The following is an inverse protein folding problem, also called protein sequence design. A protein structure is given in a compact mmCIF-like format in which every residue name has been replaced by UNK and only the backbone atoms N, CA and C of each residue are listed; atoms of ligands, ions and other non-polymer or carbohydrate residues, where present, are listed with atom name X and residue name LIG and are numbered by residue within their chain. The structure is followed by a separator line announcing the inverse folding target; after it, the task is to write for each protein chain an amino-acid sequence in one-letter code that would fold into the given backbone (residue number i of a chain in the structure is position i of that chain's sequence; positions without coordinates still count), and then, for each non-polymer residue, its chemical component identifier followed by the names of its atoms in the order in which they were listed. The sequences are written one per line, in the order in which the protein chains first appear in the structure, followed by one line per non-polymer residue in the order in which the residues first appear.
data_IF_659784333534
#
_entry.id   IF_659784333534
#
_cell.length_a   1.000
_cell.length_b   1.000
_cell.length_c   1.000
_cell.angle_alpha   90.00
_cell.angle_beta   90.00
_cell.angle_gamma   90.00
#
_symmetry.space_group_name_H-M   'P 1'
#
loop_
_entity.id
_entity.type
_entity.pdbx_description
1 polymer ?
#
# COMPACT_ATOMS: atom_id res chain seq x y z
N UNK A 1 -27.44 -11.76 -1.05
CA UNK A 1 -26.10 -11.71 -1.62
C UNK A 1 -25.61 -13.10 -1.76
N UNK A 2 -24.88 -13.38 -2.25
CA UNK A 2 -24.47 -15.01 -2.11
C UNK A 2 -22.63 -14.68 -1.44
N UNK A 3 -22.88 -14.73 -0.32
CA UNK A 3 -21.44 -14.38 0.83
C UNK A 3 -20.35 -15.69 0.53
N UNK A 4 -21.08 -16.83 0.38
CA UNK A 4 -20.19 -18.02 0.03
C UNK A 4 -19.53 -17.84 -1.12
N UNK A 5 -19.97 -17.41 -2.46
CA UNK A 5 -18.91 -17.18 -3.51
C UNK A 5 -18.05 -15.56 -3.49
N UNK A 6 -18.60 -14.78 -2.53
CA UNK A 6 -17.38 -14.02 -2.24
C UNK A 6 -16.01 -14.46 -1.46
N UNK A 7 -16.44 -15.50 -0.54
CA UNK A 7 -15.52 -15.99 0.31
C UNK A 7 -14.44 -16.63 -0.47
N UNK A 8 -15.16 -18.07 -1.35
CA UNK A 8 -14.54 -18.48 -2.09
C UNK A 8 -13.45 -17.65 -3.23
N UNK A 9 -14.27 -16.37 -3.75
CA UNK A 9 -13.18 -15.51 -4.55
C UNK A 9 -12.04 -14.67 -3.73
N UNK A 10 -12.28 -14.28 -2.04
CA UNK A 10 -11.10 -13.81 -0.92
C UNK A 10 -10.29 -14.89 -1.53
N UNK A 11 -10.05 -16.34 -1.08
CA UNK A 11 -9.72 -17.27 -1.29
C UNK A 11 -8.45 -17.29 -2.18
N UNK A 12 -9.46 -17.37 -3.65
CA UNK A 12 -8.59 -17.53 -5.02
C UNK A 12 -7.38 -16.50 -5.23
N UNK A 13 -7.98 -15.15 -4.45
CA UNK A 13 -7.78 -14.10 -5.19
C UNK A 13 -6.02 -13.84 -3.82
N UNK A 14 -6.28 -14.45 -2.58
CA UNK A 14 -5.88 -14.30 -1.61
C UNK A 14 -4.55 -15.73 -2.24
N UNK A 15 -4.51 -16.78 -3.07
CA UNK A 15 -3.76 -18.02 -2.81
C UNK A 15 -3.42 -17.20 -4.43
N UNK A 16 -3.84 -16.59 -4.90
CA UNK A 16 -2.87 -15.68 -6.23
C UNK A 16 -2.13 -14.61 -6.25
N UNK A 17 -2.23 -14.14 -4.99
CA UNK A 17 -1.37 -13.03 -4.58
C UNK A 17 -0.08 -14.07 -3.98
N UNK A 18 -0.14 -14.82 -3.21
CA UNK A 18 0.71 -15.37 -2.15
C UNK A 18 1.89 -16.07 -3.52
N UNK A 19 1.16 -16.97 -4.37
CA UNK A 19 2.10 -17.42 -5.70
C UNK A 19 2.24 -16.49 -6.02
N UNK A 20 2.16 -15.11 -6.27
CA UNK A 20 2.77 -14.06 -7.25
C UNK A 20 3.59 -13.52 -6.80
N UNK A 21 3.65 -13.32 -5.09
CA UNK A 21 4.63 -12.74 -4.08
C UNK A 21 5.90 -13.98 -4.19
N UNK A 22 5.91 -14.89 -4.08
CA UNK A 22 6.99 -16.24 -3.93
C UNK A 22 7.37 -15.38 -6.00
N UNK A 23 6.99 -15.77 -6.66
CA UNK A 23 7.26 -15.88 -7.67
C UNK A 23 8.56 -14.68 -7.70
N UNK A 24 8.21 -13.40 -7.50
CA UNK A 24 8.79 -11.87 -7.25
C UNK A 24 10.25 -12.11 -6.73
N UNK A 25 9.74 -12.71 -5.17
CA UNK A 25 10.75 -12.61 -4.27
C UNK A 25 12.01 -13.82 -4.93
N UNK A 26 11.77 -14.58 -5.63
CA UNK A 26 12.62 -15.74 -6.28
C UNK A 26 13.00 -14.88 -7.66
N UNK A 27 12.42 -13.96 -8.65
CA UNK A 27 13.09 -13.23 -9.38
C UNK A 27 13.92 -11.99 -8.91
N UNK A 28 13.53 -11.47 -7.86
CA UNK A 28 14.77 -10.93 -6.81
C UNK A 28 15.79 -11.54 -6.39
N UNK A 29 15.50 -12.56 -5.83
CA UNK A 29 17.14 -13.47 -6.20
C UNK A 29 17.93 -13.46 -6.58
N UNK A 30 17.55 -13.90 -8.01
CA UNK A 30 17.95 -14.02 -9.08
C UNK A 30 18.58 -12.84 -9.90
N UNK A 31 17.51 -11.70 -9.69
CA UNK A 31 18.35 -10.48 -10.51
C UNK A 31 19.50 -10.17 -9.15
N UNK A 32 19.30 -10.41 -8.07
CA UNK A 32 20.75 -10.30 -7.12
C UNK A 32 22.28 -10.83 -7.41
N UNK A 33 21.90 -11.87 -8.62
CA UNK A 33 22.82 -12.65 -8.77
C UNK A 33 23.70 -12.80 -9.98
N UNK A 34 22.11 -11.36 -10.94
CA UNK A 34 23.38 -11.30 -12.37
C UNK A 34 23.98 -10.15 -12.38
N UNK A 35 25.02 -10.29 -13.85
CA UNK A 35 25.68 -9.18 -13.90
C UNK A 35 24.59 -8.16 -14.75
N UNK A 36 25.21 -7.22 -14.42
CA UNK A 36 23.69 -6.06 -14.48
C UNK A 36 23.25 -5.74 -15.94
N UNK A 37 24.54 -5.93 -17.72
CA UNK A 37 23.76 -6.68 -18.43
C UNK A 37 22.71 -7.15 -18.90
N UNK A 38 22.79 -8.45 -17.43
CA UNK A 38 21.79 -9.03 -17.84
C UNK A 38 20.61 -9.03 -16.81
N UNK A 39 20.67 -8.11 -15.95
CA UNK A 39 19.32 -7.23 -14.97
C UNK A 39 18.86 -6.42 -15.79
N UNK A 40 18.96 -5.87 -16.67
CA UNK A 40 17.90 -5.20 -17.36
C UNK A 40 16.75 -5.36 -17.95
N UNK A 41 17.15 -7.07 -18.35
CA UNK A 41 16.08 -7.49 -19.01
C UNK A 41 15.02 -8.15 -18.17
N UNK A 42 15.31 -8.59 -16.76
CA UNK A 42 14.54 -8.98 -15.33
C UNK A 42 13.64 -8.12 -14.69
N UNK A 43 14.43 -6.55 -14.53
CA UNK A 43 13.60 -5.39 -13.65
C UNK A 43 12.11 -5.08 -14.31
N UNK A 44 12.43 -4.70 -15.80
CA UNK A 44 10.71 -4.63 -16.55
C UNK A 44 9.85 -5.81 -16.17
N UNK A 45 10.05 -7.20 -15.97
CA UNK A 45 9.38 -8.25 -15.97
C UNK A 45 8.96 -8.24 -14.09
N UNK A 46 9.31 -8.12 -13.43
CA UNK A 46 9.84 -7.96 -12.09
C UNK A 46 8.51 -6.39 -11.86
N UNK A 47 8.79 -5.68 -12.38
CA UNK A 47 7.87 -4.64 -12.02
C UNK A 47 6.76 -5.11 -13.06
N UNK A 48 6.29 -5.36 -13.83
CA UNK A 48 4.78 -6.28 -14.31
C UNK A 48 4.85 -7.06 -13.47
N UNK A 49 5.13 -7.90 -12.52
CA UNK A 49 4.70 -8.80 -11.75
C UNK A 49 4.18 -7.95 -10.44
N UNK A 50 4.93 -7.07 -9.63
CA UNK A 50 4.31 -6.01 -8.78
C UNK A 50 3.14 -5.50 -9.06
N UNK A 51 3.00 -4.86 -10.73
CA UNK A 51 2.07 -4.06 -10.80
C UNK A 51 0.30 -4.82 -10.73
N UNK A 52 1.13 -6.36 -11.22
CA UNK A 52 -0.10 -7.08 -10.93
C UNK A 52 -0.97 -7.79 -9.43
N UNK A 53 0.53 -7.76 -8.68
CA UNK A 53 0.06 -7.82 -7.42
C UNK A 53 -0.19 -7.04 -6.73
N UNK A 54 -0.06 -5.45 -6.94
CA UNK A 54 -1.15 -4.21 -6.54
C UNK A 54 -2.48 -4.49 -7.32
N UNK A 55 -2.98 -5.09 -8.24
CA UNK A 55 -4.17 -4.78 -9.00
C UNK A 55 -5.29 -6.36 -8.43
N UNK A 56 -4.01 -7.11 -7.79
CA UNK A 56 -4.54 -8.70 -6.78
C UNK A 56 -5.22 -8.04 -5.39
N UNK A 57 -4.13 -7.22 -5.44
CA UNK A 57 -4.95 -6.07 -3.71
C UNK A 57 -6.03 -5.50 -3.55
N UNK A 58 -5.86 -4.90 -4.61
CA UNK A 58 -7.00 -3.63 -4.71
C UNK A 58 -8.48 -4.77 -4.89
N UNK A 59 -8.26 -5.89 -5.65
CA UNK A 59 -9.40 -6.52 -5.49
C UNK A 59 -9.78 -7.65 -4.40
N UNK A 60 -8.94 -7.61 -3.49
CA UNK A 60 -8.72 -8.24 -2.54
C UNK A 60 -9.59 -7.28 -1.81
N UNK A 61 -9.32 -6.31 -1.32
CA UNK A 61 -10.07 -5.07 -0.55
C UNK A 61 -11.37 -4.88 -1.22
N UNK A 62 -11.78 -4.68 -2.49
CA UNK A 62 -12.91 -4.28 -3.22
C UNK A 62 -14.16 -5.75 -2.55
N UNK A 63 -13.39 -7.04 -2.40
CA UNK A 63 -14.56 -8.27 -1.99
C UNK A 63 -14.57 -7.92 -0.27
N UNK A 64 -13.50 -7.78 0.26
CA UNK A 64 -13.46 -7.31 1.47
C UNK A 64 -14.84 -6.07 1.86
N UNK A 65 -14.78 -5.31 1.20
CA UNK A 65 -15.87 -4.27 1.01
C UNK A 65 -17.13 -5.02 0.83
N UNK A 66 -17.07 -5.42 -0.24
CA UNK A 66 -18.65 -6.56 -0.49
C UNK A 66 -18.93 -7.61 0.68
N UNK A 67 -18.05 -8.29 1.21
CA UNK A 67 -18.16 -9.11 2.19
C UNK A 67 -18.86 -8.07 3.33
N UNK A 68 -18.00 -7.22 3.75
CA UNK A 68 -18.76 -5.87 5.09
C UNK A 68 -19.86 -5.76 4.90
N UNK A 69 -20.40 -5.16 3.50
CA UNK A 69 -21.44 -4.46 3.38
C UNK A 69 -22.78 -5.87 3.52
N UNK A 70 -22.25 -6.77 3.13
CA UNK A 70 -23.20 -8.16 3.05
C UNK A 70 -23.25 -8.16 4.61
N UNK A 71 -22.96 -7.98 5.84
CA UNK A 71 -23.02 -8.19 6.66
C UNK A 71 -22.61 -9.80 7.30
N UNK A 72 -21.77 -10.14 6.60
CA UNK A 72 -21.29 -11.28 6.89
C UNK A 72 -19.43 -11.60 6.96
N UNK A 73 -18.76 -10.66 6.94
CA UNK A 73 -17.65 -10.58 7.14
C UNK A 73 -17.16 -10.92 8.78
N UNK A 74 -17.49 -11.96 9.03
CA UNK A 74 -16.59 -12.74 10.46
C UNK A 74 -14.83 -13.17 9.83
N UNK A 75 -14.34 -11.90 10.68
CA UNK A 75 -13.00 -12.04 10.24
C UNK A 75 -12.22 -13.59 11.00
N UNK A 76 -12.60 -14.63 10.05
CA UNK A 76 -12.21 -16.24 10.21
C UNK A 76 -10.49 -15.76 10.91
N UNK A 77 -10.30 -15.67 12.02
CA UNK A 77 -9.46 -15.72 13.04
C UNK A 77 -8.56 -16.66 12.25
N UNK A 78 -8.26 -17.29 11.19
CA UNK A 78 -7.51 -17.96 10.58
C UNK A 78 -5.62 -17.75 10.36
N UNK A 79 -5.72 -16.32 10.57
CA UNK A 79 -4.28 -15.73 9.93
C UNK A 79 -3.52 -15.02 10.73
N UNK A 80 -4.23 -14.88 12.52
CA UNK A 80 -2.99 -14.60 13.61
C UNK A 80 -2.34 -15.55 13.36
N UNK A 81 -1.08 -16.49 13.03
CA UNK A 81 -0.56 -17.40 13.33
C UNK A 81 0.44 -17.44 12.16
N UNK A 82 0.02 -16.96 10.65
CA UNK A 82 0.77 -18.23 9.55
C UNK A 82 2.44 -16.87 9.28
N UNK A 83 2.11 -15.54 9.65
CA UNK A 83 3.52 -14.58 9.03
C UNK A 83 3.23 -13.21 10.24
N UNK A 84 3.96 -13.73 11.19
CA UNK A 84 4.67 -12.59 11.88
C UNK A 84 6.09 -13.42 11.70
N UNK A 85 7.21 -11.91 11.08
CA UNK A 85 8.22 -12.48 10.46
C UNK A 85 8.73 -12.05 12.06
N UNK A 86 9.16 -13.63 12.65
CA UNK A 86 10.42 -13.90 13.38
C UNK A 86 11.70 -13.06 12.81
N UNK A 87 12.27 -12.18 13.04
CA UNK A 87 13.59 -12.39 12.46
C UNK A 87 14.63 -13.15 13.24
N UNK A 88 15.23 -13.78 12.18
CA UNK A 88 16.18 -15.17 12.61
C UNK A 88 16.96 -14.52 14.27
N UNK A 89 16.31 -15.18 15.11
CA UNK A 89 17.10 -14.75 16.36
C UNK A 89 18.44 -15.51 16.42
N UNK A 90 19.50 -14.04 16.44
CA UNK A 90 20.94 -14.05 16.67
C UNK A 90 21.14 -14.81 17.48
N UNK A 91 21.98 -16.11 17.47
CA UNK A 91 22.19 -17.00 18.64
C UNK A 91 23.66 -15.87 19.55
N UNK A 92 22.86 -14.58 20.05
CA UNK A 92 24.15 -14.36 21.01
C UNK A 92 24.25 -15.68 21.85
N UNK A 93 25.35 -15.86 21.03
CA UNK A 93 26.21 -16.77 22.13
C UNK A 93 26.26 -16.40 23.92
N UNK A 94 26.32 -17.50 24.47
CA UNK A 94 25.73 -18.02 25.66
C UNK A 94 26.34 -16.94 27.18
N UNK A 95 25.68 -15.95 27.55
CA UNK A 95 26.67 -14.80 28.15
C UNK A 95 26.91 -15.10 29.40
N UNK A 96 28.41 -15.34 29.44
CA UNK A 96 28.95 -15.46 30.59
C UNK A 96 28.29 -15.64 31.85
N UNK A 97 28.18 -16.28 32.76
CA UNK A 97 27.26 -16.75 34.41
C UNK A 97 27.88 -15.39 35.03
N UNK A 98 26.82 -14.59 35.31
CA UNK A 98 27.39 -13.37 35.93
C UNK A 98 28.02 -14.03 37.46
N UNK A 99 29.19 -13.76 37.63
CA UNK A 99 29.91 -13.91 39.06
C UNK A 99 28.87 -13.20 40.23
N UNK A 100 29.00 -14.48 41.56
CA UNK A 100 28.02 -13.84 42.22
C UNK A 100 28.54 -12.48 42.69
N UNK A 101 27.30 -11.66 42.93
CA UNK A 101 27.55 -10.30 43.68
C UNK A 101 28.09 -10.51 45.30
N UNK A 102 29.40 -10.49 45.31
CA UNK A 102 29.93 -9.78 46.63
C UNK A 102 29.36 -8.73 47.33
N UNK A 103 28.46 -8.98 48.51
CA UNK A 103 27.72 -8.20 49.02
C UNK A 103 29.06 -7.49 50.21
N UNK A 104 29.14 -6.50 50.08
CA UNK A 104 30.31 -5.69 51.19
C UNK A 104 28.75 -4.98 51.56
N UNK A 105 29.25 -4.68 53.33
CA UNK A 105 28.63 -3.92 54.58
C UNK A 105 28.00 -2.37 53.68
N UNK A 106 26.86 -2.03 53.54
CA UNK A 106 26.13 -0.75 53.23
C UNK A 106 26.86 0.07 54.52
N UNK A 107 28.14 1.28 54.02
CA UNK A 107 28.62 2.16 54.94
C UNK A 107 27.34 3.68 54.70
N UNK A 108 26.54 3.89 55.74
CA UNK A 108 25.13 5.11 55.76
C UNK A 108 26.18 5.90 55.02
N UNK A 109 25.10 6.41 53.83
CA UNK A 109 25.13 7.75 53.57
C UNK A 109 24.28 8.52 53.69
N UNK A 110 23.88 9.72 54.08
CA UNK A 110 22.51 11.04 54.61
C UNK A 110 21.65 10.76 53.68
N UNK A 111 19.90 11.18 53.98
CA UNK A 111 19.16 10.87 53.06
C UNK A 111 19.53 11.94 52.04
N UNK A 112 19.27 11.91 50.89
CA UNK A 112 18.98 13.06 49.72
C UNK A 112 17.49 13.28 50.37
N UNK A 113 16.88 15.28 50.01
CA UNK A 113 15.74 14.92 49.92
C UNK A 113 15.41 15.12 48.78
N UNK A 114 14.10 14.23 48.95
CA UNK A 114 13.14 14.15 47.63
C UNK A 114 12.75 15.24 46.91
N UNK A 115 12.96 15.81 45.77
CA UNK A 115 12.22 16.96 45.09
C UNK A 115 10.42 16.08 44.61
N UNK A 116 9.42 16.89 45.02
CA UNK A 116 8.43 16.61 44.69
C UNK A 116 8.21 16.48 43.26
N UNK A 117 7.60 15.09 42.53
CA UNK A 117 7.13 15.06 41.47
C UNK A 117 6.29 16.18 40.82
N UNK A 118 6.38 16.37 39.69
CA UNK A 118 5.75 17.76 38.70
C UNK A 118 4.26 16.77 39.00
N UNK A 119 3.06 17.81 39.37
CA UNK A 119 1.51 17.34 38.71
C UNK A 119 1.57 16.73 37.40
N UNK A 120 0.91 15.44 36.92
CA UNK A 120 0.51 15.58 35.88
C UNK A 120 -0.64 16.58 35.01
N UNK A 121 0.47 17.01 33.99
CA UNK A 121 -0.47 17.95 33.02
C UNK A 121 -1.61 17.14 32.65
N UNK A 122 -3.01 18.40 32.67
CA UNK A 122 -3.78 17.85 32.06
C UNK A 122 -4.12 17.69 30.75
N UNK A 123 -4.40 16.20 30.72
CA UNK A 123 -4.18 15.43 28.77
C UNK A 123 -5.05 16.18 27.68
N UNK A 124 -4.54 16.62 27.28
CA UNK A 124 -6.03 17.16 26.26
C UNK A 124 -7.11 16.05 25.76
N UNK A 125 -8.49 16.78 25.33
CA UNK A 125 -9.65 16.23 25.74
C UNK A 125 -9.03 15.08 24.38
N UNK A 126 -9.46 13.49 24.43
CA UNK A 126 -9.25 12.37 23.37
C UNK A 126 -10.17 12.77 22.40
N UNK A 127 -9.73 13.32 21.53
CA UNK A 127 -11.26 13.06 20.47
C UNK A 127 -11.08 11.82 20.02
N UNK A 128 -12.76 11.76 19.82
CA UNK A 128 -13.26 10.10 19.36
C UNK A 128 -12.17 9.89 18.33
N UNK A 129 -11.76 8.11 18.95
CA UNK A 129 -11.75 7.35 17.31
C UNK A 129 -12.10 7.98 15.60
N UNK A 130 -12.89 8.18 15.39
CA UNK A 130 -13.89 8.33 14.86
C UNK A 130 -13.43 9.93 14.28
N UNK A 131 -13.40 10.65 14.69
CA UNK A 131 -13.04 11.82 14.18
C UNK A 131 -11.99 11.89 14.11
N UNK A 132 -10.57 11.97 14.49
CA UNK A 132 -9.46 11.31 14.13
C UNK A 132 -9.22 10.71 12.80
N UNK A 133 -9.71 9.43 12.82
CA UNK A 133 -9.66 8.36 11.44
C UNK A 133 -10.39 9.58 10.20
N UNK A 134 -11.43 10.33 10.27
CA UNK A 134 -12.29 11.17 9.34
C UNK A 134 -10.75 12.07 8.97
N UNK A 135 -10.49 13.00 10.35
CA UNK A 135 -9.41 14.09 9.98
C UNK A 135 -8.31 13.60 9.22
N UNK A 136 -7.37 11.96 9.40
CA UNK A 136 -6.74 11.62 8.97
C UNK A 136 -6.67 11.06 7.62
N UNK A 137 -7.96 10.69 7.19
CA UNK A 137 -8.60 10.13 5.97
C UNK A 137 -8.72 11.50 4.70
N UNK A 138 -8.94 12.70 5.66
CA UNK A 138 -9.23 14.25 4.37
C UNK A 138 -7.29 14.43 4.29
N UNK A 139 -6.74 14.26 5.44
CA UNK A 139 -5.17 14.82 5.00
C UNK A 139 -4.67 13.69 4.07
N UNK A 140 -4.74 12.33 4.23
CA UNK A 140 -4.07 11.69 3.45
C UNK A 140 -4.88 11.89 1.99
N UNK A 141 -6.02 12.26 1.48
CA UNK A 141 -6.83 12.77 -0.04
C UNK A 141 -6.11 13.93 -0.11
N UNK A 142 -6.32 14.65 0.70
CA UNK A 142 -5.22 16.28 0.08
C UNK A 142 -3.84 16.07 -0.56
N UNK A 143 -3.11 15.28 0.39
CA UNK A 143 -1.58 14.84 -0.14
C UNK A 143 -1.55 13.49 -1.15
N UNK A 144 -2.79 12.99 -1.66
CA UNK A 144 -2.88 12.55 -2.79
C UNK A 144 -3.14 13.00 -4.02
N UNK A 145 -3.96 14.08 -3.51
CA UNK A 145 -4.05 15.09 -4.66
C UNK A 145 -3.29 15.73 -5.11
N UNK A 146 -2.80 16.45 -4.14
CA UNK A 146 -0.81 17.18 -4.63
C UNK A 146 0.30 16.74 -5.52
N UNK A 147 0.50 14.80 -4.81
CA UNK A 147 1.21 14.20 -5.44
C UNK A 147 0.58 13.76 -6.97
N UNK A 148 -0.65 13.54 -7.05
CA UNK A 148 -1.10 12.58 -8.41
C UNK A 148 -0.76 13.89 -9.83
N UNK A 149 -0.13 15.20 -9.61
CA UNK A 149 0.23 15.65 -10.95
C UNK A 149 2.05 14.86 -11.02
N UNK A 150 2.38 15.27 -10.13
CA UNK A 150 4.02 14.10 -10.04
C UNK A 150 3.77 12.45 -10.32
N UNK A 151 2.84 12.16 -10.06
CA UNK A 151 2.65 10.67 -10.22
C UNK A 151 2.13 10.78 -12.10
N UNK A 152 1.26 11.44 -12.33
CA UNK A 152 0.70 11.60 -13.59
C UNK A 152 2.39 11.85 -14.78
N UNK A 153 3.34 12.72 -14.51
CA UNK A 153 4.20 13.43 -15.07
C UNK A 153 5.00 12.05 -15.51
N UNK A 154 5.29 11.41 -14.25
CA UNK A 154 6.13 10.10 -14.26
C UNK A 154 5.71 8.94 -15.25
N UNK A 155 4.08 8.17 -15.14
CA UNK A 155 3.93 7.69 -15.96
C UNK A 155 4.02 7.95 -17.17
N UNK A 156 3.98 9.53 -17.79
CA UNK A 156 3.49 10.11 -18.84
C UNK A 156 5.11 9.92 -19.40
N UNK A 157 5.92 10.20 -18.50
CA UNK A 157 7.71 9.84 -19.43
C UNK A 157 7.86 8.31 -19.35
N UNK A 158 7.48 7.67 -18.93
CA UNK A 158 7.42 6.11 -19.35
C UNK A 158 6.98 5.93 -20.19
N UNK A 159 5.61 6.26 -20.43
CA UNK A 159 5.10 6.04 -21.77
C UNK A 159 5.75 6.63 -22.81
N UNK A 160 6.26 7.70 -22.77
CA UNK A 160 6.61 8.20 -24.00
C UNK A 160 8.11 7.38 -24.09
N UNK A 161 9.09 6.62 -23.48
CA UNK A 161 9.83 6.18 -23.49
C UNK A 161 9.60 4.63 -24.09
N UNK A 162 8.14 4.15 -23.51
CA UNK A 162 7.80 2.80 -24.09
C UNK A 162 7.35 2.97 -25.53
N UNK A 163 6.54 4.22 -26.06
CA UNK A 163 6.17 4.57 -27.02
C UNK A 163 7.81 4.86 -28.55
N UNK A 164 8.79 5.25 -28.05
CA UNK A 164 9.69 5.31 -28.15
C UNK A 164 10.48 3.76 -28.80
N UNK A 165 10.35 3.24 -27.82
CA UNK A 165 10.65 1.43 -27.83
C UNK A 165 9.83 0.72 -29.19
N UNK A 166 8.44 1.25 -28.75
CA UNK A 166 7.55 0.10 -29.61
C UNK A 166 7.90 0.94 -31.06
N UNK A 167 8.05 2.10 -31.13
CA UNK A 167 8.65 2.56 -32.72
C UNK A 167 9.77 2.08 -33.06
N UNK A 168 10.66 1.87 -32.60
CA UNK A 168 12.10 1.31 -32.88
C UNK A 168 11.85 -0.13 -33.18
N UNK A 169 10.80 -1.10 -32.73
CA UNK A 169 10.58 -1.96 -33.02
C UNK A 169 9.93 -2.31 -34.10
N UNK A 170 9.01 -1.72 -34.06
CA UNK A 170 7.90 -1.37 -35.57
C UNK A 170 9.16 -1.20 -36.59
N UNK A 171 10.01 -0.26 -36.55
CA UNK A 171 11.22 0.24 -37.52
C UNK A 171 11.63 -1.19 -37.88
N UNK A 172 12.34 -2.15 -36.96
CA UNK A 172 12.60 -2.99 -36.69
C UNK A 172 12.26 -4.59 -37.30
N UNK A 173 10.96 -4.29 -37.43
CA UNK A 173 9.66 -5.71 -38.08
C UNK A 173 9.55 -5.05 -39.35
N UNK A 174 9.84 -3.70 -39.35
CA UNK A 174 9.14 -3.39 -40.78
C UNK A 174 10.15 -4.01 -42.54
N UNK A 175 11.23 -4.10 -41.96
CA UNK A 175 12.24 -4.67 -42.93
C UNK A 175 12.40 -6.34 -42.96
N UNK A 176 11.31 -6.87 -41.84
CA UNK A 176 11.73 -9.04 -42.38
C UNK A 176 10.36 -9.35 -43.13
N UNK A 177 11.26 -9.79 -44.44
CA UNK A 177 9.92 -10.51 -45.28
C UNK A 177 10.28 -11.67 -45.38
N UNK A 178 10.60 -12.37 -44.14
CA UNK A 178 10.42 -13.95 -44.03
C UNK A 178 8.66 -14.17 -44.16
N UNK A 179 8.24 -15.02 -45.09
CA UNK A 179 7.15 -15.54 -45.61
C UNK A 179 6.07 -16.15 -44.36
N UNK A 180 6.92 -16.46 -43.77
CA UNK A 180 5.54 -17.25 -42.46
C UNK A 180 5.21 -16.81 -41.00
N UNK A 181 6.58 -15.92 -40.74
CA UNK A 181 6.09 -15.07 -39.55
C UNK A 181 6.08 -13.19 -39.71
N UNK A 182 6.80 -12.78 -40.45
CA UNK A 182 6.74 -11.47 -41.46
C UNK A 182 5.28 -10.76 -40.86
N UNK A 183 4.52 -10.74 -41.31
CA UNK A 183 3.13 -10.32 -41.33
C UNK A 183 2.24 -10.30 -39.87
N UNK A 184 2.74 -11.35 -39.33
CA UNK A 184 2.08 -11.40 -37.55
C UNK A 184 3.06 -10.76 -36.79
N UNK A 185 4.31 -10.50 -36.93
CA UNK A 185 5.28 -9.91 -36.04
C UNK A 185 4.96 -7.96 -36.53
N UNK A 186 4.74 -7.94 -37.66
CA UNK A 186 4.65 -6.55 -38.09
C UNK A 186 2.98 -5.73 -37.26
N UNK A 187 2.20 -7.08 -37.94
CA UNK A 187 0.98 -6.95 -36.96
C UNK A 187 1.04 -6.48 -35.35
N UNK A 188 1.72 -6.92 -34.95
CA UNK A 188 2.18 -7.20 -33.25
C UNK A 188 2.50 -6.28 -32.89
N UNK A 189 3.56 -5.91 -33.88
CA UNK A 189 4.49 -4.31 -33.56
C UNK A 189 3.36 -2.99 -33.53
N UNK A 190 2.87 -3.01 -34.40
CA UNK A 190 1.66 -2.04 -35.13
C UNK A 190 0.40 -1.88 -33.76
N UNK A 191 0.20 -2.76 -33.25
CA UNK A 191 -0.74 -2.58 -32.29
C UNK A 191 -0.31 -2.48 -30.75
N UNK A 192 1.31 -3.15 -30.34
CA UNK A 192 1.50 -2.77 -29.15
C UNK A 192 2.01 -1.23 -29.35
N UNK A 193 2.22 -0.84 -30.59
CA UNK A 193 2.43 1.06 -30.34
C UNK A 193 1.06 1.53 -30.83
N UNK A 194 -0.07 1.43 -31.15
CA UNK A 194 -1.12 1.94 -31.30
C UNK A 194 -1.81 2.21 -29.61
N UNK A 195 -1.68 0.92 -28.66
CA UNK A 195 -2.02 0.92 -27.42
C UNK A 195 -1.15 1.63 -26.85
N UNK A 196 -0.11 2.24 -26.79
CA UNK A 196 1.05 3.15 -26.06
C UNK A 196 0.33 4.34 -26.25
N UNK A 197 -0.33 4.81 -27.94
CA UNK A 197 -0.71 5.99 -27.67
C UNK A 197 -1.55 5.98 -27.43
N UNK A 198 -2.85 5.01 -27.40
CA UNK A 198 -3.82 5.22 -27.00
C UNK A 198 -3.74 5.08 -25.23
N UNK A 199 -2.69 4.84 -24.87
CA UNK A 199 -2.88 4.96 -23.07
C UNK A 199 -2.23 6.69 -23.24
N UNK A 200 -1.22 7.18 -24.06
CA UNK A 200 -1.19 9.08 -23.64
C UNK A 200 -2.05 9.70 -24.10
N UNK A 201 -3.23 9.40 -25.13
CA UNK A 201 -4.33 10.02 -25.25
C UNK A 201 -5.22 9.80 -24.16
N UNK A 202 -5.93 8.77 -23.52
CA UNK A 202 -6.10 8.70 -22.29
C UNK A 202 -5.21 9.32 -21.46
N UNK A 203 -4.59 9.48 -20.99
CA UNK A 203 -3.97 9.84 -20.07
C UNK A 203 -3.93 10.96 -19.15
N UNK A 204 -4.86 12.04 -20.22
CA UNK A 204 -5.31 13.43 -19.10
C UNK A 204 -6.70 12.85 -18.64
N UNK A 205 -7.26 12.17 -19.37
CA UNK A 205 -9.01 12.01 -18.93
C UNK A 205 -8.90 10.97 -17.65
N UNK A 206 -7.62 9.83 -17.74
CA UNK A 206 -7.89 9.57 -16.34
C UNK A 206 -7.53 9.91 -15.62
N UNK A 207 -6.86 11.27 -15.35
CA UNK A 207 -6.33 12.15 -14.33
C UNK A 207 -7.58 13.11 -14.09
N UNK A 208 -8.23 13.58 -15.31
CA UNK A 208 -9.48 13.76 -14.20
C UNK A 208 -10.23 12.95 -14.00
N UNK A 209 -10.75 11.97 -14.13
CA UNK A 209 -11.47 10.92 -13.47
C UNK A 209 -11.01 10.49 -12.17
N UNK A 210 -9.46 10.46 -12.09
CA UNK A 210 -9.05 10.29 -10.60
C UNK A 210 -9.17 11.58 -9.72
N UNK A 211 -8.62 12.69 -9.93
CA UNK A 211 -9.01 14.03 -9.39
C UNK A 211 -10.86 14.44 -8.94
N UNK A 212 -11.77 13.86 -10.07
CA UNK A 212 -12.85 13.59 -9.73
C UNK A 212 -13.87 13.12 -8.76
N UNK A 213 -13.04 11.45 -8.77
CA UNK A 213 -13.41 10.52 -7.32
C UNK A 213 -12.91 11.04 -6.36
N UNK A 214 -11.00 11.65 -6.40
CA UNK A 214 -10.87 11.96 -4.80
C UNK A 214 -11.64 13.13 -4.35
N UNK A 215 -11.68 14.33 -5.11
CA UNK A 215 -12.98 15.39 -4.66
C UNK A 215 -14.20 14.86 -3.84
N UNK A 216 -14.83 13.67 -4.29
CA UNK A 216 -15.91 13.36 -4.20
C UNK A 216 -15.89 12.73 -2.77
N UNK A 217 -14.28 12.00 -2.59
CA UNK A 217 -13.79 11.54 -1.11
C UNK A 217 -13.90 12.45 0.07
N UNK A 218 -13.11 13.48 -0.66
CA UNK A 218 -12.46 14.80 0.59
C UNK A 218 -13.90 15.46 0.86
N UNK A 219 -15.05 15.32 -0.05
CA UNK A 219 -15.92 15.91 0.00
C UNK A 219 -17.12 15.53 1.86
N UNK A 220 -16.82 14.18 1.51
CA UNK A 220 -17.52 13.04 2.25
C UNK A 220 -16.57 13.03 3.54
N UNK A 221 -15.34 13.06 3.64
CA UNK A 221 -14.54 12.95 4.95
C UNK A 221 -14.77 14.63 5.49
N UNK A 222 -15.09 15.67 4.87
CA UNK A 222 -15.28 16.52 5.54
C UNK A 222 -16.80 16.88 6.05
N UNK A 223 -17.86 16.39 5.24
CA UNK A 223 -19.40 15.89 6.20
C UNK A 223 -19.19 15.09 7.25
N UNK A 224 -18.12 14.31 6.92
CA UNK A 224 -17.75 13.37 8.22
C UNK A 224 -17.56 13.67 9.53
N UNK A 225 -16.62 14.82 9.23
CA UNK A 225 -15.62 15.61 10.20
C UNK A 225 -17.11 16.59 10.87
N UNK A 226 -17.51 17.29 10.37
CA UNK A 226 -18.50 18.10 10.45
C UNK A 226 -19.65 17.42 11.68
N UNK A 227 -20.00 16.69 10.72
CA UNK A 227 -21.18 15.36 11.82
C UNK A 227 -20.37 15.32 13.23
N UNK A 228 -19.45 14.66 12.94
CA UNK A 228 -18.83 14.35 14.56
C UNK A 228 -18.36 15.51 15.81
N UNK A 229 -17.54 16.64 14.59
CA UNK A 229 -17.27 17.57 15.42
C UNK A 229 -18.52 18.10 16.56
N UNK A 230 -20.04 18.29 15.67
CA UNK A 230 -21.37 18.25 15.98
C UNK A 230 -21.42 17.41 17.15
N UNK A 231 -21.18 16.59 17.06
CA UNK A 231 -21.42 15.24 18.16
C UNK A 231 -20.66 15.14 19.28
N UNK A 232 -19.38 15.94 19.18
CA UNK A 232 -18.83 16.01 20.43
C UNK A 232 -18.51 17.11 20.81
N UNK A 233 -19.52 18.08 20.34
CA UNK A 233 -19.47 19.62 20.95
C UNK A 233 -20.38 18.99 22.18
N UNK A 234 -20.46 19.42 23.29
CA UNK A 234 -20.47 19.33 24.88
C UNK A 234 -22.02 20.06 24.62
N UNK A 235 -23.00 19.09 24.51
CA UNK A 235 -24.90 19.74 25.43
C UNK A 235 -24.79 20.70 25.93
N UNK A 236 -24.36 21.87 26.13
CA UNK A 236 -24.27 22.53 27.66
C UNK A 236 -25.39 23.50 27.79
N UNK A 237 -26.49 22.85 27.32
CA UNK A 237 -27.82 23.01 27.47
C UNK A 237 -28.81 22.05 28.28
N UNK A 238 -28.63 21.46 29.49
CA UNK A 238 -29.15 20.22 30.45
C UNK A 238 -28.85 20.31 31.80
N UNK A 239 -28.07 21.26 32.07
CA UNK A 239 -28.13 20.95 33.06
C UNK A 239 -28.08 22.37 34.29
N UNK A 240 -28.70 23.58 33.83
CA UNK A 240 -30.01 24.47 34.24
C UNK A 240 -31.13 24.28 34.40
N UNK A 241 -31.29 23.41 35.33
CA UNK A 241 -32.86 22.95 35.92
C UNK A 241 -32.87 21.54 36.21
N UNK A 242 -32.26 21.86 37.65
CA UNK A 242 -33.57 20.91 38.52
C UNK A 242 -32.44 20.88 39.93
#
# INVERSE_FOLDING_TARGET
MNTGILRIHLHNLESSAVTLERIIYKDLTILEELPDNEAEGYEPRILKKLERLDELQDRIDDVMAQLKEAGDYSPISHSGRVYEYMPPMVVRAPKPAKAKHVVYPVQAKAPKARKPKPAPKPKAPKQSKELWLAKKRRANLTWRMKTLDEAMLIEKGELWVRRAERQARVDLVANWTSEQNGPQLRRTAKIGLEKVQHQLDTLEERKAQKLAAMNVLLDQALADIDRLTKAESPTEKRSQLV
#
